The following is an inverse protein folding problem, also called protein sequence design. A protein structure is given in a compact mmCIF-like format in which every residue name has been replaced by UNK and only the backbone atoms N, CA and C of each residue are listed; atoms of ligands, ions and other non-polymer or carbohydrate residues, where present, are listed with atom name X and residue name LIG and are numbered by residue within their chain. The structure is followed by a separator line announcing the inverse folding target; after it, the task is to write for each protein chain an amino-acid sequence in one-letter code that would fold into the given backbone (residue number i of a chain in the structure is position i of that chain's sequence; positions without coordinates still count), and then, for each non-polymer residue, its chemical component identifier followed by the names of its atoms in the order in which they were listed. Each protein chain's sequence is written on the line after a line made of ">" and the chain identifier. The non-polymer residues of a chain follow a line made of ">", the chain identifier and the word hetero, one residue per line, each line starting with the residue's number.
data_IF_726818251364
#
_entry.id   IF_726818251364
#
_cell.length_a   1.000
_cell.length_b   1.000
_cell.length_c   1.000
_cell.angle_alpha   90.00
_cell.angle_beta   90.00
_cell.angle_gamma   90.00
#
_symmetry.space_group_name_H-M   'P 1'
#
loop_
_entity.id
_entity.type
_entity.pdbx_description
1 polymer ?
#
# COMPACT_ATOMS: atom_id res chain seq x y z
N UNK A 1 -25.80 -7.26 -12.33
CA UNK A 1 -25.59 -5.97 -11.60
C UNK A 1 -25.46 -6.72 -10.20
N UNK A 2 -25.75 -7.48 -9.65
CA UNK A 2 -25.63 -7.94 -8.42
C UNK A 2 -24.22 -7.77 -7.83
N UNK A 3 -23.37 -8.87 -8.84
CA UNK A 3 -21.44 -8.98 -8.80
C UNK A 3 -21.21 -7.35 -9.01
N UNK A 4 -21.44 -6.58 -9.31
CA UNK A 4 -20.73 -5.16 -9.35
C UNK A 4 -20.56 -4.53 -8.16
N UNK A 5 -22.05 -4.70 -7.81
CA UNK A 5 -22.32 -3.53 -6.28
C UNK A 5 -21.02 -3.97 -5.06
N UNK A 6 -21.22 -6.10 -4.93
CA UNK A 6 -20.63 -6.28 -3.93
C UNK A 6 -18.80 -6.15 -4.19
N UNK A 7 -18.42 -5.48 -5.31
CA UNK A 7 -17.08 -5.74 -5.82
C UNK A 7 -16.54 -4.12 -5.21
N UNK A 8 -17.62 -3.16 -5.66
CA UNK A 8 -17.58 -1.69 -4.92
C UNK A 8 -17.85 -1.82 -3.50
N UNK A 9 -18.75 -2.48 -3.04
CA UNK A 9 -18.50 -2.37 -1.67
C UNK A 9 -17.21 -3.04 -0.64
N UNK A 10 -16.51 -3.99 -1.72
CA UNK A 10 -15.59 -4.59 -0.46
C UNK A 10 -14.30 -3.61 -1.12
N UNK A 11 -14.06 -2.42 -2.37
CA UNK A 11 -13.32 -1.82 -2.47
C UNK A 11 -13.23 -0.31 -1.82
N UNK A 12 -14.81 -0.13 -1.35
CA UNK A 12 -14.83 0.79 -0.31
C UNK A 12 -14.71 0.82 1.38
N UNK A 13 -14.58 -0.88 1.33
CA UNK A 13 -14.81 -1.19 2.75
C UNK A 13 -12.80 -1.02 2.95
N UNK A 14 -12.10 -1.28 1.88
CA UNK A 14 -10.45 -1.33 2.37
C UNK A 14 -10.50 0.26 2.20
N UNK A 15 -10.33 0.87 1.53
CA UNK A 15 -10.75 2.68 1.50
C UNK A 15 -10.43 2.81 2.91
N UNK A 16 -12.31 2.62 3.47
CA UNK A 16 -12.21 2.73 5.01
C UNK A 16 -11.33 2.32 6.17
N UNK A 17 -10.82 1.03 6.00
CA UNK A 17 -10.41 0.02 6.76
C UNK A 17 -8.60 1.38 7.00
N UNK A 18 -7.88 1.84 5.40
CA UNK A 18 -6.70 2.35 5.19
C UNK A 18 -6.82 4.10 5.74
N UNK A 19 -7.94 4.80 5.64
CA UNK A 19 -8.66 5.94 5.78
C UNK A 19 -8.31 5.66 7.40
N UNK A 20 -9.20 5.08 8.32
CA UNK A 20 -9.06 5.00 9.35
C UNK A 20 -8.45 4.84 9.94
N UNK A 21 -7.16 4.18 9.60
CA UNK A 21 -5.75 3.40 9.77
C UNK A 21 -4.92 4.89 10.37
N UNK A 22 -4.83 5.94 9.96
CA UNK A 22 -4.16 7.02 10.55
C UNK A 22 -4.93 7.78 11.59
N UNK A 23 -6.27 7.27 11.37
CA UNK A 23 -6.50 7.65 13.12
C UNK A 23 -6.11 6.72 14.26
N UNK A 24 -6.81 5.69 13.92
CA UNK A 24 -6.66 4.37 14.72
C UNK A 24 -4.88 4.16 15.04
N UNK A 25 -4.44 4.67 14.44
CA UNK A 25 -2.56 4.52 14.33
C UNK A 25 -2.01 4.86 15.74
N UNK A 26 -2.85 6.39 15.88
CA UNK A 26 -2.17 7.30 16.81
C UNK A 26 -2.31 6.33 18.39
N UNK A 27 -3.17 5.55 18.33
CA UNK A 27 -3.32 4.73 19.57
C UNK A 27 -2.50 3.65 19.56
N UNK A 28 -1.83 3.27 18.47
CA UNK A 28 -1.07 2.36 18.48
C UNK A 28 0.55 2.57 19.30
N UNK A 29 0.40 4.22 18.80
CA UNK A 29 1.97 5.02 19.36
C UNK A 29 2.02 5.47 20.76
N UNK A 30 0.97 5.23 21.25
CA UNK A 30 0.82 5.57 22.84
C UNK A 30 1.34 4.80 23.49
N UNK A 31 1.67 2.77 22.91
CA UNK A 31 2.30 1.66 23.73
C UNK A 31 3.44 1.44 22.78
N UNK A 32 4.09 1.74 21.42
CA UNK A 32 4.64 1.19 20.71
C UNK A 32 5.11 2.39 20.06
N UNK A 33 6.60 2.29 19.62
CA UNK A 33 7.46 3.10 19.07
C UNK A 33 6.63 2.81 17.39
N UNK A 34 6.98 3.39 16.18
CA UNK A 34 6.92 3.71 15.38
C UNK A 34 7.48 2.13 14.39
N UNK A 35 8.40 1.43 14.98
CA UNK A 35 9.54 0.85 14.17
C UNK A 35 8.85 -0.46 15.07
N UNK A 36 8.78 -0.64 16.36
CA UNK A 36 8.02 -2.00 17.30
C UNK A 36 6.50 -2.11 16.81
N UNK A 37 5.59 -1.05 16.24
CA UNK A 37 4.83 -1.46 16.19
C UNK A 37 4.67 -1.74 14.75
N UNK A 38 5.07 -1.16 13.69
CA UNK A 38 5.69 -2.25 12.46
C UNK A 38 5.86 -3.39 12.05
N UNK A 39 7.28 -3.92 13.00
CA UNK A 39 7.53 -5.24 13.33
C UNK A 39 6.21 -6.14 14.03
N UNK A 40 5.77 -5.53 15.16
CA UNK A 40 4.65 -6.53 15.59
C UNK A 40 3.79 -7.06 14.54
N UNK A 41 3.37 -5.87 13.89
CA UNK A 41 2.31 -6.27 12.92
C UNK A 41 2.74 -6.66 11.39
N UNK A 42 3.82 -6.85 10.98
CA UNK A 42 4.34 -7.74 9.73
C UNK A 42 4.91 -8.76 10.10
N UNK A 43 5.32 -9.17 11.34
CA UNK A 43 5.84 -10.49 12.05
C UNK A 43 4.29 -10.77 12.21
N UNK A 44 3.39 -10.44 12.70
CA UNK A 44 2.23 -11.27 12.58
C UNK A 44 1.26 -11.98 10.84
N UNK A 45 1.50 -10.26 10.14
CA UNK A 45 0.56 -10.01 8.62
C UNK A 45 1.37 -10.80 7.59
N UNK A 46 2.87 -10.85 7.99
CA UNK A 46 3.56 -11.92 6.70
C UNK A 46 3.52 -13.30 6.38
N UNK A 47 2.83 -13.63 7.81
CA UNK A 47 2.39 -15.59 7.76
C UNK A 47 1.37 -15.57 7.58
N UNK A 48 0.64 -14.58 7.81
CA UNK A 48 -0.94 -14.93 7.47
C UNK A 48 -1.41 -14.51 5.65
N UNK A 49 -0.13 -13.44 5.39
CA UNK A 49 0.27 -13.44 3.71
C UNK A 49 0.49 -14.30 2.52
N UNK A 50 1.20 -15.29 3.59
CA UNK A 50 1.90 -16.65 3.12
C UNK A 50 1.21 -17.50 3.22
N UNK A 51 0.26 -17.53 3.85
CA UNK A 51 -0.93 -18.84 4.32
C UNK A 51 -2.03 -18.06 3.38
N UNK A 52 -2.51 -16.98 2.93
CA UNK A 52 -3.62 -16.29 2.14
C UNK A 52 -3.14 -16.77 0.69
N UNK A 53 -1.71 -16.89 0.58
CA UNK A 53 -1.40 -16.82 -1.08
C UNK A 53 -1.49 -18.46 -1.23
N UNK A 54 -0.92 -19.45 -0.52
CA UNK A 54 -0.90 -20.82 -0.52
C UNK A 54 -2.81 -21.00 -0.85
N UNK A 55 -3.36 -20.55 0.17
CA UNK A 55 -4.83 -21.10 -0.15
C UNK A 55 -5.84 -20.54 -1.03
N UNK A 56 -5.30 -19.48 -1.58
CA UNK A 56 -5.72 -18.63 -2.97
C UNK A 56 -4.88 -19.10 -4.48
N UNK A 57 -3.76 -19.44 -4.26
CA UNK A 57 -2.94 -19.98 -5.44
C UNK A 57 -1.86 -20.92 -5.53
N UNK A 58 -2.17 -21.69 -4.55
CA UNK A 58 -1.49 -22.96 -4.08
C UNK A 58 0.26 -23.20 -4.27
N UNK A 59 1.05 -21.96 -4.93
CA UNK A 59 2.05 -22.02 -5.24
C UNK A 59 2.59 -20.68 -4.39
N UNK A 60 4.04 -21.05 -3.77
CA UNK A 60 4.73 -20.71 -2.71
C UNK A 60 5.92 -20.37 -3.98
N UNK A 61 6.25 -20.61 -4.74
CA UNK A 61 7.38 -20.91 -5.32
C UNK A 61 7.87 -19.63 -6.06
N UNK A 62 9.19 -19.20 -5.68
CA UNK A 62 10.12 -18.15 -5.92
C UNK A 62 10.78 -18.28 -6.39
N UNK A 63 11.54 -17.96 -7.79
CA UNK A 63 13.25 -18.35 -8.29
C UNK A 63 14.14 -17.73 -7.32
N UNK A 64 15.25 -18.63 -6.87
CA UNK A 64 16.18 -18.14 -6.63
C UNK A 64 17.30 -16.46 -6.78
N UNK A 65 16.67 -16.49 -8.37
CA UNK A 65 17.37 -14.83 -8.62
C UNK A 65 16.47 -13.94 -9.06
N UNK A 66 15.35 -14.20 -8.35
CA UNK A 66 14.35 -13.11 -7.95
C UNK A 66 14.08 -12.92 -6.52
N UNK A 67 14.81 -13.65 -5.53
CA UNK A 67 14.52 -13.41 -4.12
C UNK A 67 15.42 -12.39 -3.64
N UNK A 68 16.58 -11.60 -4.18
CA UNK A 68 17.32 -10.02 -3.90
C UNK A 68 16.36 -9.12 -4.12
N UNK A 69 15.51 -9.02 -5.47
CA UNK A 69 14.51 -8.21 -5.63
C UNK A 69 13.40 -8.00 -4.66
N UNK A 70 12.82 -9.25 -4.43
CA UNK A 70 11.59 -9.34 -3.57
C UNK A 70 12.01 -8.76 -1.80
N UNK A 71 13.53 -9.48 -1.52
CA UNK A 71 13.93 -8.56 -0.87
C UNK A 71 14.13 -7.40 -0.17
N UNK A 72 14.61 -6.59 -1.42
CA UNK A 72 14.75 -5.00 -2.12
C UNK A 72 13.63 -4.63 -1.74
N UNK A 73 12.35 -5.15 -2.36
CA UNK A 73 11.05 -4.47 -2.43
C UNK A 73 10.48 -4.47 -0.92
N UNK A 74 10.88 -5.69 -0.11
CA UNK A 74 10.26 -5.95 1.07
C UNK A 74 10.77 -4.76 2.21
N UNK A 75 12.59 -4.51 2.25
CA UNK A 75 12.81 -3.63 2.81
C UNK A 75 12.29 -2.08 2.31
N UNK A 76 11.79 -2.01 1.56
CA UNK A 76 12.07 -0.68 0.76
C UNK A 76 10.27 -0.37 1.07
N UNK A 77 9.24 -1.57 0.67
CA UNK A 77 8.26 -1.21 0.98
C UNK A 77 7.91 -1.28 2.66
N UNK A 78 7.74 -2.89 2.88
CA UNK A 78 7.31 -3.44 4.56
C UNK A 78 8.19 -2.71 5.47
N UNK A 79 9.65 -2.98 5.26
CA UNK A 79 10.62 -2.02 6.68
C UNK A 79 10.49 -0.58 6.42
N UNK A 80 11.37 0.16 5.65
CA UNK A 80 11.31 1.30 5.56
C UNK A 80 10.59 2.01 5.41
N UNK A 81 9.28 2.07 4.29
CA UNK A 81 8.17 2.74 3.74
C UNK A 81 6.90 2.94 5.08
N UNK A 82 6.66 1.31 5.82
CA UNK A 82 6.08 1.65 6.91
C UNK A 82 6.15 1.83 8.09
N UNK A 83 7.37 1.84 8.96
CA UNK A 83 8.03 2.70 9.74
C UNK A 83 7.57 3.75 9.72
N UNK A 84 8.41 4.73 8.49
CA UNK A 84 8.45 5.84 8.15
C UNK A 84 6.76 6.60 8.33
N UNK A 85 5.91 6.07 7.71
CA UNK A 85 4.62 5.97 7.89
C UNK A 85 4.20 5.92 9.59
N UNK A 86 4.60 5.07 10.15
CA UNK A 86 4.25 5.01 11.65
C UNK A 86 4.51 5.97 12.16
N UNK A 87 5.98 6.53 11.87
CA UNK A 87 6.25 7.79 12.26
C UNK A 87 5.57 9.20 11.93
N UNK A 88 5.43 9.35 10.48
CA UNK A 88 4.33 10.25 10.17
C UNK A 88 2.98 10.03 11.04
N UNK A 89 2.38 9.30 11.16
CA UNK A 89 0.92 9.14 11.94
C UNK A 89 1.14 9.44 13.72
N UNK A 90 2.29 9.18 14.14
CA UNK A 90 3.24 9.09 15.20
C UNK A 90 2.79 10.72 16.11
N UNK A 91 3.57 11.43 14.45
CA UNK A 91 4.31 12.93 14.86
C UNK A 91 3.55 14.27 14.10
N UNK A 92 2.57 13.74 12.96
CA UNK A 92 1.94 14.80 12.07
C UNK A 92 0.49 14.39 12.74
N UNK A 93 -0.75 15.52 12.53
CA UNK A 93 -1.74 14.95 12.07
C UNK A 93 -2.15 14.00 11.61
N UNK A 94 -3.14 12.99 11.83
CA UNK A 94 -3.89 11.84 10.86
C UNK A 94 -4.06 12.57 9.59
N UNK A 95 -5.10 13.54 9.72
CA UNK A 95 -5.50 14.93 8.31
C UNK A 95 -3.84 14.93 7.23
N UNK A 96 -2.94 15.50 8.26
CA UNK A 96 -1.60 15.91 7.50
C UNK A 96 -0.74 14.81 6.77
N UNK A 97 -0.77 13.68 7.29
CA UNK A 97 0.08 12.51 7.24
C UNK A 97 -0.54 11.67 5.47
N UNK A 98 -2.16 11.93 5.93
CA UNK A 98 -2.57 11.29 4.74
C UNK A 98 -3.00 11.93 3.60
N UNK A 99 -2.82 13.37 3.84
CA UNK A 99 -2.82 14.53 2.45
C UNK A 99 -1.04 14.25 1.63
N UNK A 100 -0.46 14.62 2.63
CA UNK A 100 1.13 14.07 2.10
C UNK A 100 1.48 13.14 1.90
N UNK A 101 0.12 11.88 1.94
CA UNK A 101 1.12 10.05 1.73
C UNK A 101 0.22 10.69 -0.43
N UNK A 102 -0.70 11.41 -0.28
CA UNK A 102 -1.99 11.30 -1.74
C UNK A 102 -0.85 11.97 -2.78
N UNK A 103 0.25 12.69 -2.29
CA UNK A 103 1.27 13.35 -3.44
C UNK A 103 2.56 11.98 -4.03
N UNK A 104 2.30 10.80 -3.72
CA UNK A 104 3.24 9.56 -3.91
C UNK A 104 3.11 9.46 -5.18
N UNK A 105 1.92 9.71 -5.94
CA UNK A 105 1.82 9.64 -7.58
C UNK A 105 3.06 10.37 -8.49
N UNK A 106 3.10 11.62 -7.62
CA UNK A 106 4.25 12.77 -8.01
C UNK A 106 5.30 11.75 -8.15
N UNK A 107 5.80 11.18 -6.81
CA UNK A 107 7.11 11.03 -6.76
C UNK A 107 7.37 9.41 -7.58
N UNK A 108 6.30 8.87 -8.02
CA UNK A 108 6.42 7.90 -8.62
C UNK A 108 6.54 8.26 -10.29
N UNK A 109 5.52 9.15 -10.20
CA UNK A 109 6.13 9.44 -12.06
C UNK A 109 7.84 10.13 -12.05
N UNK A 110 8.16 11.22 -10.92
CA UNK A 110 9.34 10.83 -11.05
C UNK A 110 10.59 10.03 -11.30
N UNK A 111 10.42 8.66 -10.53
CA UNK A 111 10.79 7.71 -10.04
C UNK A 111 11.13 6.37 -11.15
N UNK A 112 9.80 6.86 -12.09
CA UNK A 112 9.40 5.75 -13.30
C UNK A 112 10.31 6.36 -14.56
N UNK A 113 10.56 7.93 -14.32
CA UNK A 113 10.85 8.88 -15.66
C UNK A 113 12.94 8.49 -15.17
N UNK A 114 13.09 9.08 -14.32
CA UNK A 114 14.67 8.48 -13.55
C UNK A 114 15.16 7.04 -14.27
N UNK A 115 14.01 6.29 -13.97
CA UNK A 115 14.45 4.93 -13.94
C UNK A 115 14.56 4.25 -15.54
N UNK A 116 13.69 5.46 -15.86
CA UNK A 116 13.83 5.22 -17.96
C UNK A 116 12.66 4.23 -17.90
N UNK A 117 11.82 3.98 -17.11
CA UNK A 117 10.32 3.36 -17.52
C UNK A 117 9.38 3.92 -18.09
N UNK A 118 8.95 4.87 -18.30
CA UNK A 118 8.15 6.05 -18.45
C UNK A 118 8.69 7.50 -19.02
N UNK A 119 8.70 7.61 -20.35
CA UNK A 119 8.85 9.56 -20.30
C UNK A 119 7.82 10.33 -19.66
N UNK A 120 8.54 11.48 -19.55
CA UNK A 120 7.41 12.75 -18.56
C UNK A 120 6.86 13.11 -19.26
N UNK A 121 5.97 13.57 -20.03
CA UNK A 121 5.37 14.31 -21.03
C UNK A 121 5.41 16.02 -20.35
N UNK A 122 5.38 17.09 -20.98
CA UNK A 122 5.70 18.13 -20.34
C UNK A 122 4.24 18.31 -19.81
N UNK A 123 2.90 17.78 -20.18
CA UNK A 123 1.83 17.81 -18.91
C UNK A 123 1.88 17.20 -17.71
N UNK A 124 2.81 15.67 -17.80
CA UNK A 124 3.43 15.35 -16.36
C UNK A 124 4.01 15.85 -15.76
N UNK A 125 4.89 16.72 -16.43
CA UNK A 125 6.32 17.92 -15.60
C UNK A 125 5.29 18.93 -15.16
N UNK A 126 4.36 19.55 -15.77
CA UNK A 126 3.43 20.74 -14.69
C UNK A 126 1.85 20.23 -13.79
N UNK A 127 1.58 18.96 -13.93
CA UNK A 127 0.65 18.19 -13.53
C UNK A 127 1.48 18.11 -11.53
N UNK A 128 2.84 17.54 -11.78
CA UNK A 128 3.97 16.92 -10.77
C UNK A 128 4.31 18.55 -10.12
N UNK A 129 4.46 19.42 -10.69
CA UNK A 129 4.33 20.80 -10.21
C UNK A 129 3.29 21.73 -9.76
N UNK A 130 2.04 21.53 -9.90
CA UNK A 130 0.95 21.65 -9.62
C UNK A 130 0.61 20.80 -8.09
N UNK A 131 0.75 19.66 -8.34
CA UNK A 131 0.53 18.58 -6.92
C UNK A 131 1.59 19.17 -5.97
N UNK A 132 2.69 19.06 -6.19
CA UNK A 132 4.08 19.66 -5.16
C UNK A 132 3.52 20.92 -4.83
N UNK A 133 3.05 22.21 -5.57
CA UNK A 133 2.47 23.13 -4.64
C UNK A 133 1.55 23.09 -3.88
N UNK A 134 0.59 22.22 -4.26
CA UNK A 134 -0.56 21.74 -3.10
C UNK A 134 0.20 21.31 -2.02
N UNK A 135 0.76 20.20 -2.18
CA UNK A 135 1.58 19.61 -0.59
C UNK A 135 2.39 21.06 0.19
N UNK A 136 2.92 22.06 -0.37
CA UNK A 136 3.30 23.21 0.10
C UNK A 136 2.45 24.01 0.99
N UNK A 137 0.99 23.51 0.11
CA UNK A 137 -0.35 24.33 1.17
C UNK A 137 -0.32 23.86 2.61
N UNK A 138 -0.52 22.48 2.49
CA UNK A 138 -0.73 21.37 3.40
C UNK A 138 0.21 21.54 4.22
N UNK A 139 1.31 21.43 3.72
CA UNK A 139 2.65 21.83 5.22
C UNK A 139 2.64 23.27 5.93
N UNK A 140 2.12 24.08 5.03
CA UNK A 140 2.32 25.99 5.54
C UNK A 140 0.86 25.63 6.37
N UNK A 141 -0.17 25.28 6.08
CA UNK A 141 -1.41 25.16 6.81
C UNK A 141 -1.94 24.21 7.61
N UNK A 142 -1.26 23.28 7.53
CA UNK A 142 -1.38 22.26 8.12
C UNK A 142 -1.65 22.52 9.86
N UNK A 143 -2.77 22.91 10.04
CA UNK A 143 -3.22 23.70 11.54
C UNK A 143 -3.94 22.93 12.02
N UNK A 144 -3.93 22.04 13.32
CA UNK A 144 -4.18 22.26 14.62
C UNK A 144 -4.45 21.51 15.46
N UNK A 145 -4.08 21.93 16.55
CA UNK A 145 -3.54 21.63 18.15
C UNK A 145 -2.21 20.69 18.54
N UNK A 146 -1.52 21.22 17.90
CA UNK A 146 -0.45 21.43 18.42
C UNK A 146 0.33 22.27 17.98
N UNK A 147 0.18 23.00 18.52
CA UNK A 147 0.90 24.39 18.28
C UNK A 147 1.96 24.41 19.32
N UNK A 148 3.17 24.21 19.51
CA UNK A 148 4.38 24.77 20.49
C UNK A 148 4.77 23.08 20.85
N UNK A 149 5.01 22.39 20.07
CA UNK A 149 5.40 20.56 20.57
C UNK A 149 6.25 20.20 19.35
N UNK A 150 7.45 20.25 19.76
CA UNK A 150 8.97 20.30 19.21
C UNK A 150 9.17 19.01 17.81
N UNK A 151 7.66 18.86 17.71
CA UNK A 151 7.74 17.65 16.65
C UNK A 151 6.72 17.48 15.38
N UNK A 152 6.12 18.34 15.19
CA UNK A 152 4.87 18.53 14.21
C UNK A 152 5.44 18.66 12.98
N UNK A 153 6.32 19.65 12.55
CA UNK A 153 7.25 19.64 11.56
C UNK A 153 8.38 18.23 11.07
N UNK A 154 9.09 17.31 12.18
CA UNK A 154 9.26 16.41 12.01
C UNK A 154 8.46 14.78 11.64
N UNK A 155 7.24 15.25 11.64
CA UNK A 155 5.56 14.24 11.15
C UNK A 155 5.52 14.82 10.02
N UNK A 156 5.77 15.76 9.67
CA UNK A 156 5.36 16.64 7.75
C UNK A 156 6.39 15.83 7.14
N UNK A 157 7.79 15.84 7.72
CA UNK A 157 9.37 15.37 7.16
C UNK A 157 9.11 13.88 7.03
N UNK A 158 8.70 13.34 8.18
CA UNK A 158 8.08 11.45 7.82
C UNK A 158 7.34 11.68 6.48
N UNK A 159 5.67 12.00 6.51
CA UNK A 159 4.67 12.35 5.82
C UNK A 159 5.46 12.15 4.24
N UNK A 160 6.36 13.49 4.07
CA UNK A 160 7.50 13.31 2.52
C UNK A 160 8.00 12.58 2.17
N UNK A 161 8.80 12.07 3.05
CA UNK A 161 9.77 10.43 3.15
C UNK A 161 8.97 9.63 2.51
N UNK A 162 7.79 9.08 3.85
CA UNK A 162 7.08 7.99 3.34
C UNK A 162 6.33 8.05 2.13
N UNK A 163 6.04 9.81 1.37
CA UNK A 163 4.89 9.48 0.21
C UNK A 163 6.36 9.58 -0.81
N UNK A 164 7.27 9.98 -0.85
CA UNK A 164 8.74 9.51 -1.84
C UNK A 164 9.14 7.92 -1.93
N UNK A 165 9.25 7.23 -0.74
CA UNK A 165 9.08 5.55 -0.45
C UNK A 165 8.49 4.64 -0.93
N UNK A 166 6.96 5.31 -0.96
CA UNK A 166 5.89 4.50 -1.72
C UNK A 166 5.78 5.24 -2.61
N UNK A 167 6.26 6.12 -3.39
CA UNK A 167 6.24 6.75 -4.73
C UNK A 167 7.21 5.62 -5.74
N UNK A 168 8.47 5.52 -5.02
CA UNK A 168 9.58 4.53 -5.17
C UNK A 168 8.71 2.94 -5.61
N UNK A 169 8.08 2.77 -4.93
CA UNK A 169 7.76 1.23 -4.30
C UNK A 169 6.95 0.43 -5.88
N UNK A 170 6.07 0.90 -6.79
CA UNK A 170 5.75 0.55 -7.95
C UNK A 170 6.94 0.21 -8.99
N UNK A 171 7.75 1.54 -8.74
CA UNK A 171 9.40 1.19 -9.92
C UNK A 171 9.82 -0.34 -9.30
N UNK A 172 10.25 -0.60 -8.36
CA UNK A 172 11.06 -1.92 -8.32
C UNK A 172 10.19 -2.96 -8.21
N UNK A 173 8.66 -2.59 -8.12
CA UNK A 173 8.02 -3.86 -8.14
C UNK A 173 7.69 -4.23 -9.45
N UNK A 174 7.29 -3.13 -10.47
CA UNK A 174 7.00 -3.48 -12.04
C UNK A 174 7.73 -4.76 -12.89
N UNK A 175 8.97 -5.46 -12.44
CA UNK A 175 9.63 -6.53 -12.71
C UNK A 175 9.25 -7.42 -12.62
N UNK A 176 8.50 -7.83 -10.90
CA UNK A 176 8.15 -8.95 -10.43
C UNK A 176 6.66 -9.42 -10.54
N UNK A 177 5.80 -8.47 -10.58
CA UNK A 177 4.58 -8.14 -11.70
C UNK A 177 3.95 -8.74 -12.70
N UNK A 178 5.07 -8.53 -13.26
CA UNK A 178 4.84 -9.40 -14.57
C UNK A 178 5.38 -10.52 -14.90
N UNK A 179 5.79 -11.04 -13.64
CA UNK A 179 6.18 -12.82 -13.59
C UNK A 179 5.66 -13.49 -12.74
N UNK A 180 4.82 -12.51 -11.33
CA UNK A 180 4.40 -13.10 -10.61
C UNK A 180 2.94 -12.67 -10.79
N UNK A 181 1.94 -12.99 -9.33
CA UNK A 181 0.76 -12.34 -9.50
C UNK A 181 1.13 -11.05 -7.97
N UNK A 182 0.27 -10.16 -8.34
CA UNK A 182 0.28 -9.04 -7.04
C UNK A 182 0.20 -9.79 -6.02
N UNK A 183 -0.77 -10.47 -5.39
CA UNK A 183 -0.69 -11.21 -4.01
C UNK A 183 0.76 -12.34 -3.95
N UNK A 184 1.54 -12.96 -4.66
CA UNK A 184 2.94 -13.79 -4.68
C UNK A 184 3.92 -12.48 -3.94
N UNK A 185 3.92 -11.44 -4.91
CA UNK A 185 4.67 -10.30 -4.86
C UNK A 185 4.61 -9.74 -3.55
N UNK A 186 3.52 -9.49 -3.06
CA UNK A 186 3.48 -8.68 -1.57
C UNK A 186 3.78 -9.79 -0.37
N UNK A 187 3.11 -10.94 -0.62
CA UNK A 187 3.41 -12.11 0.38
C UNK A 187 4.80 -11.74 0.53
N UNK A 188 5.56 -12.69 -0.26
CA UNK A 188 7.14 -13.03 -0.36
C UNK A 188 7.84 -11.80 0.19
N UNK A 189 7.43 -10.33 -0.28
CA UNK A 189 8.89 -9.42 0.00
C UNK A 189 8.09 -9.11 1.19
N UNK A 190 6.69 -8.54 1.58
CA UNK A 190 6.28 -8.48 3.07
C UNK A 190 6.90 -9.52 4.01
N UNK A 191 7.42 -11.12 3.60
CA UNK A 191 8.17 -11.97 4.22
C UNK A 191 9.40 -11.34 4.32
N UNK A 192 10.12 -11.17 3.96
CA UNK A 192 11.49 -10.42 3.62
C UNK A 192 11.14 -9.25 4.42
N UNK A 193 10.60 -7.99 4.26
CA UNK A 193 10.93 -6.57 4.99
C UNK A 193 10.07 -7.38 6.32
N UNK A 194 9.63 -8.06 6.92
CA UNK A 194 9.22 -8.41 8.53
C UNK A 194 10.62 -9.33 9.06
N UNK A 195 11.79 -9.92 7.99
CA UNK A 195 12.88 -10.30 8.38
C UNK A 195 13.91 -9.13 8.88
N UNK A 196 14.04 -7.90 7.90
CA UNK A 196 14.57 -6.78 8.29
C UNK A 196 13.74 -6.17 9.66
N UNK A 197 12.88 -5.93 9.60
CA UNK A 197 12.34 -5.22 10.59
C UNK A 197 12.38 -6.33 12.09
N UNK A 198 12.36 -7.60 11.73
CA UNK A 198 12.85 -8.11 13.09
C UNK A 198 14.04 -7.90 13.07
N UNK A 199 14.78 -7.78 12.71
CA UNK A 199 16.29 -7.62 12.92
C UNK A 199 16.68 -5.64 13.04
N UNK A 200 16.41 -5.19 12.90
CA UNK A 200 16.18 -3.85 12.94
C UNK A 200 15.54 -3.31 14.56
N UNK A 201 14.32 -4.10 14.77
CA UNK A 201 13.55 -3.95 15.70
C UNK A 201 13.81 -4.60 17.18
N UNK A 202 14.06 -5.76 16.93
CA UNK A 202 14.27 -6.36 18.23
C UNK A 202 15.11 -5.76 19.59
N UNK A 203 16.32 -5.36 18.86
CA UNK A 203 16.24 -4.80 20.09
C UNK A 203 15.44 -3.91 21.28
N UNK A 204 14.70 -3.16 20.69
CA UNK A 204 14.00 -1.95 20.74
C UNK A 204 12.58 -2.92 21.25
N UNK A 205 12.29 -3.97 20.56
CA UNK A 205 10.59 -5.05 20.97
C UNK A 205 11.40 -5.48 22.65
N UNK A 206 12.93 -5.88 22.75
CA UNK A 206 12.99 -6.86 24.21
C UNK A 206 13.23 -5.51 25.49
N UNK A 207 13.09 -4.39 25.01
CA UNK A 207 12.74 -3.27 25.83
C UNK A 207 11.42 -2.78 26.28
N UNK A 208 10.28 -3.76 25.74
CA UNK A 208 9.13 -2.82 26.11
C UNK A 208 8.68 -3.36 27.25
N UNK A 209 8.21 -2.57 28.02
CA UNK A 209 7.27 -2.72 29.13
C UNK A 209 6.18 -3.37 28.96
N UNK A 210 5.67 -4.30 28.67
CA UNK A 210 4.24 -4.79 28.11
C UNK A 210 3.29 -4.76 28.92
N UNK A 211 3.48 -4.44 30.33
CA UNK A 211 2.49 -4.48 31.52
C UNK A 211 1.55 -3.02 31.12
N UNK A 212 2.33 -2.06 30.89
CA UNK A 212 1.84 -0.43 30.46
C UNK A 212 1.63 -0.41 29.07
N UNK A 213 1.21 -1.36 28.48
CA UNK A 213 0.90 -0.86 27.29
C UNK A 213 -0.86 -1.24 27.16
N UNK A 214 -1.39 0.20 26.63
CA UNK A 214 -2.31 0.45 26.51
C UNK A 214 -3.46 -0.10 26.27
N UNK A 215 -4.62 -0.95 26.68
CA UNK A 215 -5.45 -1.52 25.35
C UNK A 215 -5.57 -1.31 24.02
N UNK A 216 -6.10 0.32 24.26
CA UNK A 216 -5.88 0.79 22.67
C UNK A 216 -4.95 0.47 21.50
N UNK A 217 -3.55 0.30 22.23
CA UNK A 217 -2.52 0.48 21.79
C UNK A 217 -2.43 -0.87 20.86
N UNK A 218 -3.11 -2.37 21.78
CA UNK A 218 -3.65 -3.42 21.23
C UNK A 218 -4.49 -3.54 20.08
N UNK A 219 -5.34 -2.63 20.33
CA UNK A 219 -6.23 -2.97 19.63
C UNK A 219 -6.80 -2.25 18.21
N UNK A 220 -5.05 -1.20 18.47
CA UNK A 220 -4.62 -0.26 16.83
C UNK A 220 -3.54 -1.32 16.00
N UNK A 221 -3.20 -2.30 16.86
CA UNK A 221 -2.36 -3.37 16.64
C UNK A 221 -2.84 -4.38 15.43
N UNK A 222 -4.08 -5.32 16.07
CA UNK A 222 -4.90 -5.58 15.85
C UNK A 222 -5.99 -5.58 14.52
N UNK A 223 -6.34 -4.10 14.53
CA UNK A 223 -7.02 -3.46 13.34
C UNK A 223 -5.89 -3.09 12.27
N UNK A 224 -4.98 -3.27 12.59
CA UNK A 224 -3.69 -2.53 11.72
C UNK A 224 -3.20 -3.66 11.18
N UNK A 225 -3.87 -5.04 11.53
CA UNK A 225 -2.65 -6.71 11.28
C UNK A 225 -4.05 -7.10 10.20
N UNK A 226 -5.49 -6.90 11.00
CA UNK A 226 -6.22 -8.03 9.93
C UNK A 226 -7.11 -7.04 8.53
N UNK A 227 -7.94 -6.12 9.66
CA UNK A 227 -8.39 -4.94 8.27
C UNK A 227 -7.47 -4.20 7.92
N UNK A 228 -6.44 -4.20 7.73
CA UNK A 228 -5.58 -2.74 7.09
C UNK A 228 -4.61 -3.81 6.26
N UNK A 229 -3.81 -4.99 6.85
CA UNK A 229 -3.23 -5.35 6.01
C UNK A 229 -3.57 -6.79 5.41
N UNK A 230 -4.06 -7.41 5.98
CA UNK A 230 -4.19 -9.00 5.29
C UNK A 230 -5.66 -9.05 4.46
N UNK A 231 -6.40 -8.28 5.68
CA UNK A 231 -7.91 -8.12 4.32
C UNK A 231 -7.44 -7.24 3.35
N UNK A 232 -7.29 -5.85 3.90
CA UNK A 232 -7.24 -4.68 2.53
C UNK A 232 -6.07 -4.96 1.40
N UNK A 233 -4.92 -5.37 2.01
CA UNK A 233 -4.30 -5.97 0.64
C UNK A 233 -5.02 -7.46 -0.23
N UNK A 234 -5.56 -8.00 0.47
CA UNK A 234 -6.02 -9.47 -0.60
C UNK A 234 -6.93 -9.08 -1.17
N UNK A 235 -7.97 -8.17 -0.21
CA UNK A 235 -9.48 -7.52 -1.27
C UNK A 235 -8.79 -7.00 -2.45
N UNK A 236 -8.16 -5.49 -2.08
CA UNK A 236 -7.28 -4.72 -3.42
C UNK A 236 -6.88 -5.20 -4.22
N UNK A 237 -5.94 -6.77 -4.15
CA UNK A 237 -5.43 -7.50 -5.53
C UNK A 237 -6.64 -7.78 -5.96
N UNK A 238 -7.07 -8.78 -5.57
CA UNK A 238 -8.58 -8.95 -5.92
C UNK A 238 -9.36 -8.28 -6.71
N UNK A 239 -9.61 -7.18 -6.14
CA UNK A 239 -10.43 -5.69 -7.11
C UNK A 239 -9.66 -5.56 -8.28
N UNK A 240 -8.03 -5.32 -8.01
CA UNK A 240 -7.16 -5.39 -9.26
C UNK A 240 -7.64 -6.06 -10.57
N UNK A 241 -7.16 -7.58 -9.64
CA UNK A 241 -7.76 -8.60 -11.10
C UNK A 241 -8.86 -8.50 -11.60
N UNK A 242 -10.23 -7.80 -10.55
CA UNK A 242 -11.48 -8.26 -11.48
C UNK A 242 -12.01 -7.08 -12.45
N UNK A 243 -11.47 -5.65 -12.32
CA UNK A 243 -11.63 -4.24 -12.72
C UNK A 243 -10.27 -3.65 -13.21
N UNK A 244 -9.64 -4.02 -13.10
CA UNK A 244 -8.33 -3.40 -13.50
C UNK A 244 -7.52 -2.46 -12.70
N UNK A 245 -6.66 -2.56 -12.41
CA UNK A 245 -5.56 -0.96 -11.57
C UNK A 245 -6.29 0.34 -12.02
N UNK A 246 -6.70 0.38 -13.13
CA UNK A 246 -6.49 1.89 -12.97
C UNK A 246 -8.13 2.24 -12.43
N UNK A 247 -9.07 1.71 -12.50
CA UNK A 247 -10.35 1.55 -11.82
C UNK A 247 -10.25 1.69 -10.06
N UNK A 248 -9.42 0.77 -9.95
CA UNK A 248 -9.48 0.02 -8.73
C UNK A 248 -8.48 1.58 -7.80
N UNK A 249 -7.41 2.28 -8.48
CA UNK A 249 -6.50 3.09 -8.05
C UNK A 249 -7.64 4.40 -7.67
N UNK A 250 -8.52 4.66 -8.52
CA UNK A 250 -9.39 5.61 -8.23
C UNK A 250 -10.29 5.78 -6.67
N UNK A 251 -10.07 4.39 -6.22
CA UNK A 251 -10.61 4.77 -4.43
C UNK A 251 -9.54 5.13 -3.75
N UNK A 252 -8.08 5.16 -3.89
CA UNK A 252 -7.13 5.09 -3.11
C UNK A 252 -7.04 6.97 -3.05
N UNK A 253 -7.74 8.15 -4.11
CA UNK A 253 -8.66 9.42 -3.22
C UNK A 253 -9.09 9.65 -2.59
N UNK A 254 -10.21 8.49 -1.85
CA UNK A 254 -10.94 8.63 -0.92
C UNK A 254 -10.66 8.46 0.42
N UNK A 255 -9.15 7.90 0.13
CA UNK A 255 -8.75 7.26 1.25
C UNK A 255 -8.45 8.52 2.12
N UNK A 256 -7.83 9.63 1.63
CA UNK A 256 -7.40 10.69 3.04
C UNK A 256 -8.79 11.60 3.03
N UNK A 257 -9.78 11.33 2.39
CA UNK A 257 -11.18 11.79 2.86
C UNK A 257 -11.56 11.00 4.18
N UNK A 258 -11.14 9.74 3.69
CA UNK A 258 -11.73 9.28 5.48
C UNK A 258 -10.82 9.38 6.02
N UNK A 259 -9.84 9.49 6.46
CA UNK A 259 -8.77 10.00 7.38
C UNK A 259 -9.22 10.88 8.21
N UNK A 260 -9.72 12.37 7.08
CA UNK A 260 -10.03 13.20 7.65
C UNK A 260 -11.20 13.63 8.46
N UNK A 261 -11.78 12.41 8.09
CA UNK A 261 -13.21 12.33 8.68
C UNK A 261 -13.14 11.68 9.90
N UNK A 262 -12.45 10.19 9.94
CA UNK A 262 -12.54 10.01 11.43
C UNK A 262 -11.33 10.31 12.35
N UNK A 263 -10.85 11.14 11.80
CA UNK A 263 -9.36 12.27 12.49
C UNK A 263 -10.70 13.28 13.11
N UNK A 264 -11.59 13.72 12.45
CA UNK A 264 -12.19 14.65 12.84
C UNK A 264 -13.00 13.73 13.81
N UNK A 265 -13.75 12.97 13.88
CA UNK A 265 -14.62 12.17 14.76
C UNK A 265 -13.65 11.64 15.76
N UNK A 266 -12.97 11.14 15.69
CA UNK A 266 -12.41 9.90 16.75
C UNK A 266 -11.29 11.03 17.34
N UNK A 267 -10.69 11.69 17.28
CA UNK A 267 -9.81 12.49 18.02
C UNK A 267 -9.96 14.25 17.50
N UNK A 268 -11.31 14.86 17.10
CA UNK A 268 -11.33 16.44 16.97
C UNK A 268 -10.07 16.99 16.34
N UNK A 269 -9.23 15.85 15.53
CA UNK A 269 -8.51 16.92 14.52
C UNK A 269 -9.12 17.89 13.62
N UNK A 270 -9.15 19.77 13.66
CA UNK A 270 -9.43 20.33 13.15
C UNK A 270 -9.15 19.92 11.32
N UNK A 271 -9.45 20.35 10.46
CA UNK A 271 -8.89 20.62 9.21
C UNK A 271 -9.21 22.32 8.77
N UNK A 272 -8.06 23.07 8.40
CA UNK A 272 -7.36 24.36 8.40
C UNK A 272 -8.09 24.25 6.75
N UNK A 273 -9.10 25.35 6.20
CA UNK A 273 -9.85 26.05 5.18
C UNK A 273 -8.42 25.81 3.91
N UNK A 274 -7.44 26.05 4.04
CA UNK A 274 -5.89 26.01 3.46
C UNK A 274 -5.75 24.39 2.78
N UNK A 275 -5.85 24.19 4.25
CA UNK A 275 -5.10 22.51 3.80
C UNK A 275 -6.23 21.82 2.79
N UNK A 276 -7.52 21.88 2.78
CA UNK A 276 -8.38 21.85 1.80
C UNK A 276 -8.17 22.48 0.64
N UNK A 277 -8.30 23.27 0.45
CA UNK A 277 -7.13 24.14 -1.19
C UNK A 277 -6.49 23.61 -1.75
N UNK A 278 -4.88 23.14 -1.14
CA UNK A 278 -3.81 22.77 -1.50
C UNK A 278 -4.17 20.55 -1.23
N UNK A 279 -5.23 19.61 -0.34
CA UNK A 279 -5.47 18.94 -1.07
C UNK A 279 -6.66 18.82 -2.16
N UNK A 280 -7.23 19.97 -2.76
CA UNK A 280 -8.00 20.21 -3.83
C UNK A 280 -6.53 20.40 -5.10
N UNK A 281 -5.87 21.00 -5.21
CA UNK A 281 -4.68 21.56 -5.67
C UNK A 281 -3.69 19.95 -6.17
N UNK A 282 -3.42 18.81 -5.08
CA UNK A 282 -3.08 17.63 -5.25
C UNK A 282 -3.95 17.14 -5.92
N UNK A 283 -5.25 16.94 -5.75
CA UNK A 283 -5.53 16.11 -6.74
C UNK A 283 -5.57 16.54 -8.03
N UNK A 284 -5.64 17.64 -8.57
CA UNK A 284 -5.70 18.89 -9.89
C UNK A 284 -4.62 18.67 -10.17
N UNK A 285 -3.19 18.65 -9.60
CA UNK A 285 -1.98 18.13 -10.23
C UNK A 285 -2.06 16.36 -10.44
N UNK A 286 -2.67 15.90 -10.20
CA UNK A 286 -2.80 14.41 -10.32
C UNK A 286 -3.29 13.93 -11.41
N UNK A 287 -4.71 14.56 -11.70
CA UNK A 287 -5.35 14.77 -12.54
C UNK A 287 -4.70 15.13 -13.90
N UNK A 288 -4.16 15.76 -13.78
CA UNK A 288 -3.34 16.76 -14.98
C UNK A 288 -2.39 15.53 -15.63
N UNK A 289 -1.71 14.99 -14.35
CA UNK A 289 -0.81 13.84 -14.74
C UNK A 289 -1.59 12.44 -15.58
N UNK A 290 -2.77 12.26 -14.92
CA UNK A 290 -3.48 11.07 -15.75
C UNK A 290 -3.88 11.47 -17.09
N UNK A 291 -4.39 12.75 -17.26
CA UNK A 291 -5.44 13.05 -18.04
C UNK A 291 -4.21 13.17 -19.32
N UNK A 292 -2.76 13.14 -19.41
CA UNK A 292 -1.60 13.38 -20.47
C UNK A 292 -1.27 11.95 -20.79
N UNK A 293 -1.88 11.00 -20.63
CA UNK A 293 -1.93 9.83 -20.89
C UNK A 293 -2.54 9.65 -21.81
N UNK A 294 -2.37 9.36 -23.06
CA UNK A 294 -2.94 8.54 -24.20
C UNK A 294 -3.02 7.41 -24.24
N UNK A 295 -4.21 6.72 -23.74
CA UNK A 295 -4.73 5.84 -23.58
C UNK A 295 -4.17 4.78 -25.19
N UNK A 296 -3.04 4.10 -25.08
CA UNK A 296 -2.53 3.59 -25.51
C UNK A 296 -3.94 2.58 -26.84
N UNK A 297 -4.41 2.66 -27.53
CA UNK A 297 -5.32 1.91 -27.96
C UNK A 297 -3.92 0.80 -28.98
N UNK A 298 -4.25 -0.39 -27.91
CA UNK A 298 -3.45 -1.33 -28.10
C UNK A 298 -2.23 -1.32 -27.13
N UNK A 299 -2.01 -1.10 -25.94
CA UNK A 299 -1.69 -2.13 -24.89
C UNK A 299 -2.08 -2.35 -24.08
N UNK A 300 -3.57 -3.07 -24.03
CA UNK A 300 -3.82 -3.95 -23.33
C UNK A 300 -2.81 -5.25 -22.79
N UNK A 301 -1.94 -5.04 -22.01
CA UNK A 301 -0.45 -5.93 -22.63
C UNK A 301 0.69 -5.72 -21.26
N UNK A 302 0.08 -4.77 -20.21
CA UNK A 302 0.71 -5.02 -18.72
C UNK A 302 0.04 -5.46 -17.70
N UNK A 303 -1.78 -6.08 -17.63
CA UNK A 303 -2.22 -6.38 -17.16
C UNK A 303 -2.83 -7.74 -17.03
N UNK A 304 -2.11 -8.26 -18.33
CA UNK A 304 -2.64 -9.11 -19.02
C UNK A 304 -1.92 -10.79 -19.52
N UNK A 305 -1.59 -11.28 -18.23
CA UNK A 305 -1.31 -12.64 -18.30
C UNK A 305 -1.73 -13.56 -17.10
N UNK A 306 -2.86 -13.66 -17.45
CA UNK A 306 -3.37 -14.13 -16.08
C UNK A 306 -5.12 -14.87 -16.63
N UNK A 307 -5.04 -15.17 -17.69
CA UNK A 307 -6.13 -15.87 -18.64
C UNK A 307 -5.26 -16.43 -19.73
N UNK A 308 -5.34 -17.74 -19.49
CA UNK A 308 -4.90 -19.09 -20.34
C UNK A 308 -3.90 -19.59 -19.48
N UNK A 309 -4.38 -20.76 -18.91
CA UNK A 309 -3.86 -22.49 -18.68
C UNK A 309 -4.88 -22.75 -17.65
N UNK A 310 -5.82 -23.65 -17.65
CA UNK A 310 -6.83 -24.18 -16.62
C UNK A 310 -8.03 -24.87 -16.99
N UNK A 311 -8.03 -25.59 -18.20
CA UNK A 311 -9.13 -26.48 -18.63
C UNK A 311 -8.13 -27.83 -18.35
N UNK A 312 -7.99 -28.95 -17.86
CA UNK A 312 -8.06 -30.12 -17.35
C UNK A 312 -7.17 -31.15 -18.04
N UNK A 313 -6.53 -31.55 -17.95
CA UNK A 313 -5.91 -32.93 -17.73
C UNK A 313 -7.46 -33.97 -17.19
N UNK A 314 -7.23 -35.08 -17.78
CA UNK A 314 -7.41 -36.56 -17.05
C UNK A 314 -7.30 -37.35 -18.16
N UNK A 315 -5.60 -38.08 -17.53
CA UNK A 315 -6.25 -39.54 -17.19
C UNK A 315 -5.74 -40.44 -18.02
N UNK A 316 -5.21 -41.44 -18.28
CA UNK A 316 -5.00 -42.78 -18.04
C UNK A 316 -3.87 -43.31 -18.60
N UNK A 317 -2.91 -44.26 -18.14
CA UNK A 317 -1.95 -44.93 -18.03
C UNK A 317 -1.84 -45.87 -17.19
N UNK A 318 -2.93 -47.45 -17.40
CA UNK A 318 -1.93 -48.62 -17.27
C UNK A 318 -3.53 -49.50 -17.47
N UNK A 319 -3.30 -50.35 -18.42
CA UNK A 319 -3.16 -51.91 -18.02
C UNK A 319 -2.68 -52.86 -19.33
N UNK A 320 -2.01 -53.35 -19.99
CA UNK A 320 -1.91 -54.66 -20.43
C UNK A 320 -3.07 -56.02 -20.53
N UNK A 321 -3.67 -56.26 -21.21
CA UNK A 321 -3.88 -57.59 -22.24
C UNK A 321 -4.88 -58.07 -23.29
N UNK A 322 -4.22 -59.23 -24.12
CA UNK A 322 -5.15 -59.43 -25.01
C UNK A 322 -5.50 -58.20 -26.22
N UNK A 323 -5.48 -58.85 -27.28
CA UNK A 323 -5.19 -60.31 -28.07
C UNK A 323 -5.83 -59.71 -29.30
N UNK A 324 -5.27 -60.75 -30.51
CA UNK A 324 -6.17 -60.88 -31.75
C UNK A 324 -6.77 -60.05 -32.67
N UNK A 325 -6.51 -59.94 -33.90
CA UNK A 325 -7.71 -60.24 -35.08
C UNK A 325 -7.48 -59.42 -36.16
N UNK A 326 -7.20 -59.99 -37.24
CA UNK A 326 -6.83 -59.52 -38.73
C UNK A 326 -8.31 -58.88 -39.36
N UNK A 327 -7.99 -58.07 -40.06
CA UNK A 327 -9.85 -57.57 -41.13
C UNK A 327 -9.65 -56.80 -41.52
#
# INVERSE_FOLDING_TARGET
>A
MAKGKSLELLLFSVVVFWGANYTVGKWGMLGFSPLNFTLLRFAAAAPLLLLMLYLLERDLRVSLRDLPQMALIGLVGTTVYQTVFMAAVKYASAANASLLLAASPVFTAIFAGVARQETLPARGRWGSALALGGVVLVLMFGTTKLKAGSGAWLGDIYGLVASGVWGLYPVLTHKMLRRYSALKTVAVSSFFGALFLLAAGLPGLLRVSWQGVPRQSWASLFYSIGPVTVFGLVAWYYGIGKVGANRVMAYMYLVPVVAVATAALLLGEGIHPLQIVGAAVIFAGIQVIRSGKKTPAGTAGSATAATTAGTTGTDEVSLRAGGDGQG
#
